data_IF_050674807011
#
_entry.id   IF_050674807011
#
_cell.length_a   1.000
_cell.length_b   1.000
_cell.length_c   1.000
_cell.angle_alpha   90.00
_cell.angle_beta   90.00
_cell.angle_gamma   90.00
#
_symmetry.space_group_name_H-M   'P 1'
#
loop_
_entity.id
_entity.type
_entity.pdbx_description
1 polymer ?
#
# COMPACT_ATOMS: atom_id res chain seq x y z
N UNK A 1 -17.16 -54.46 -36.25
CA UNK A 1 -17.23 -55.27 -35.72
C UNK A 1 -15.84 -55.63 -35.79
N UNK A 2 -15.28 -56.02 -34.46
CA UNK A 2 -13.78 -56.39 -33.79
C UNK A 2 -12.69 -54.81 -33.95
N UNK A 3 -12.30 -55.04 -32.47
CA UNK A 3 -11.95 -55.70 -31.78
C UNK A 3 -11.54 -54.73 -30.62
N UNK A 4 -12.08 -55.17 -28.77
CA UNK A 4 -11.09 -54.83 -27.61
C UNK A 4 -9.36 -54.84 -27.88
N UNK A 5 -8.50 -54.50 -27.09
CA UNK A 5 -7.61 -54.96 -25.75
C UNK A 5 -7.21 -54.20 -25.69
N UNK A 6 -7.51 -54.53 -24.23
CA UNK A 6 -6.43 -54.07 -22.75
C UNK A 6 -5.44 -54.35 -23.04
N UNK A 7 -4.23 -53.70 -21.94
CA UNK A 7 -3.39 -54.28 -21.85
C UNK A 7 -2.85 -52.86 -20.43
N UNK A 8 -3.31 -53.71 -19.12
CA UNK A 8 -2.41 -53.28 -17.51
C UNK A 8 -1.06 -53.37 -17.64
N UNK A 9 -0.06 -53.07 -17.10
CA UNK A 9 1.13 -53.66 -16.65
C UNK A 9 1.07 -52.93 -15.34
N UNK A 10 1.56 -53.71 -14.38
CA UNK A 10 1.63 -53.51 -12.63
C UNK A 10 3.01 -54.24 -12.42
N UNK A 11 4.36 -53.94 -11.99
CA UNK A 11 5.25 -54.39 -11.14
C UNK A 11 6.22 -53.06 -10.31
N UNK A 12 6.07 -53.11 -9.38
CA UNK A 12 6.77 -53.69 -7.83
C UNK A 12 8.16 -54.10 -7.93
N UNK A 13 9.16 -53.39 -7.82
CA UNK A 13 10.32 -53.91 -7.72
C UNK A 13 10.79 -53.17 -6.27
N UNK A 14 11.03 -54.43 -5.54
CA UNK A 14 11.86 -54.32 -4.08
C UNK A 14 13.23 -54.72 -4.04
N UNK A 15 13.62 -53.87 -3.32
CA UNK A 15 15.17 -54.40 -3.26
C UNK A 15 15.96 -53.67 -2.19
N UNK A 16 15.72 -54.08 -0.44
CA UNK A 16 17.20 -54.66 0.08
C UNK A 16 17.63 -53.49 1.25
N UNK A 17 17.63 -53.32 2.16
CA UNK A 17 18.50 -54.10 3.41
C UNK A 17 20.18 -54.16 3.53
N UNK A 18 20.53 -53.55 4.33
CA UNK A 18 21.68 -53.76 5.25
C UNK A 18 21.46 -52.67 6.43
N UNK A 19 21.62 -52.88 7.64
CA UNK A 19 22.16 -53.99 9.07
C UNK A 19 22.82 -53.26 9.44
N UNK A 20 23.07 -52.33 10.45
CA UNK A 20 24.02 -52.33 11.30
C UNK A 20 23.56 -51.52 12.55
N UNK A 21 23.82 -52.17 13.79
CA UNK A 21 24.16 -51.70 15.23
C UNK A 21 25.57 -52.35 16.02
N UNK A 22 25.46 -51.63 16.86
CA UNK A 22 25.71 -50.49 18.15
C UNK A 22 26.52 -50.39 19.05
N UNK A 23 26.56 -49.43 19.52
CA UNK A 23 27.43 -48.82 20.86
C UNK A 23 29.10 -48.67 20.53
N UNK A 24 29.68 -47.28 21.28
CA UNK A 24 29.57 -46.96 22.49
C UNK A 24 30.32 -45.79 22.70
N UNK A 25 29.68 -44.67 23.71
CA UNK A 25 30.71 -43.74 24.47
C UNK A 25 29.65 -42.42 25.05
N UNK A 26 29.45 -42.69 26.27
CA UNK A 26 29.10 -40.95 27.15
C UNK A 26 30.38 -40.27 26.75
N UNK A 27 29.78 -38.77 26.79
CA UNK A 27 30.97 -37.65 27.16
C UNK A 27 29.62 -36.80 27.37
N UNK A 28 29.89 -35.93 28.66
CA UNK A 28 29.08 -35.36 29.16
C UNK A 28 29.34 -33.73 28.49
N UNK A 29 28.42 -32.76 28.18
CA UNK A 29 28.60 -31.35 28.36
C UNK A 29 28.77 -30.60 30.01
N UNK A 30 29.19 -30.83 30.09
CA UNK A 30 29.22 -29.63 31.41
C UNK A 30 28.83 -27.77 31.24
N UNK A 31 28.44 -27.09 31.79
CA UNK A 31 27.83 -25.86 31.49
C UNK A 31 28.93 -24.94 31.36
N UNK A 32 28.63 -24.38 30.42
CA UNK A 32 29.66 -22.88 30.28
C UNK A 32 29.23 -21.73 31.28
N UNK A 33 29.54 -20.81 32.17
CA UNK A 33 29.11 -20.29 33.37
C UNK A 33 28.88 -19.04 32.43
N UNK A 34 28.01 -18.50 32.15
CA UNK A 34 27.92 -16.75 32.29
C UNK A 34 28.61 -16.11 32.97
N UNK A 35 30.25 -15.74 32.84
CA UNK A 35 30.80 -14.49 33.63
C UNK A 35 29.92 -13.13 33.59
N UNK A 36 29.73 -12.96 34.77
CA UNK A 36 28.97 -11.71 34.87
C UNK A 36 29.73 -10.18 34.19
N UNK A 37 29.80 -9.72 33.07
CA UNK A 37 30.34 -8.15 33.02
C UNK A 37 29.14 -7.34 32.71
N UNK A 38 28.85 -6.51 33.84
CA UNK A 38 27.97 -6.04 33.92
C UNK A 38 28.79 -4.66 33.44
N UNK A 39 28.94 -4.32 32.44
CA UNK A 39 28.78 -2.80 31.39
C UNK A 39 28.03 -2.04 31.10
N UNK A 40 27.96 -0.81 31.58
CA UNK A 40 26.52 -0.04 31.29
C UNK A 40 27.07 0.47 29.78
N UNK A 41 26.25 -0.57 28.59
CA UNK A 41 26.04 0.18 27.57
C UNK A 41 24.76 1.03 27.36
N UNK A 42 25.50 2.62 27.09
CA UNK A 42 25.01 3.68 26.62
C UNK A 42 23.98 3.27 24.88
N UNK A 43 24.77 2.21 24.44
CA UNK A 43 24.19 2.17 23.29
C UNK A 43 22.77 1.44 23.45
N UNK A 44 22.24 1.82 22.71
CA UNK A 44 20.15 1.13 22.93
C UNK A 44 20.59 -0.12 21.97
N UNK A 45 21.46 -1.07 21.50
CA UNK A 45 22.00 -1.89 20.84
C UNK A 45 21.72 -3.08 21.43
N UNK A 46 20.18 -3.34 22.34
CA UNK A 46 20.15 -4.96 23.20
C UNK A 46 20.14 -5.34 21.77
N UNK A 47 20.50 -6.44 21.38
CA UNK A 47 20.45 -7.23 20.40
C UNK A 47 18.66 -8.37 20.79
N UNK A 48 17.71 -7.62 20.67
CA UNK A 48 16.31 -8.43 20.53
C UNK A 48 16.24 -9.20 19.67
N UNK A 49 16.09 -10.67 19.76
CA UNK A 49 15.86 -11.52 19.08
C UNK A 49 14.36 -10.68 18.31
N UNK A 50 14.66 -11.03 16.75
CA UNK A 50 13.40 -10.25 16.15
C UNK A 50 12.05 -10.89 16.55
N UNK A 51 11.12 -10.71 17.45
CA UNK A 51 10.13 -11.15 17.40
C UNK A 51 9.16 -10.94 16.65
N UNK A 52 9.14 -11.40 15.15
CA UNK A 52 8.24 -11.91 14.22
C UNK A 52 7.51 -12.06 14.85
N UNK A 53 6.59 -11.81 15.55
CA UNK A 53 5.09 -11.57 15.58
C UNK A 53 4.36 -11.71 14.51
N UNK A 54 4.15 -12.52 13.84
CA UNK A 54 3.15 -13.20 12.56
C UNK A 54 1.92 -12.76 12.99
N UNK A 55 1.85 -11.43 13.37
CA UNK A 55 0.11 -11.06 13.49
C UNK A 55 -0.43 -11.95 12.01
N UNK A 56 -1.11 -13.30 12.04
CA UNK A 56 -1.92 -14.07 11.38
C UNK A 56 -2.95 -12.65 11.09
N UNK A 57 -2.16 -12.30 9.07
CA UNK A 57 -3.37 -11.00 9.17
C UNK A 57 -4.57 -12.24 8.25
N UNK A 58 -5.72 -12.58 8.81
CA UNK A 58 -6.66 -13.52 8.19
C UNK A 58 -7.47 -12.77 7.42
N UNK A 59 -7.48 -11.81 6.67
CA UNK A 59 -8.15 -11.08 5.59
C UNK A 59 -8.37 -12.28 4.12
N UNK A 60 -9.75 -12.39 4.25
CA UNK A 60 -10.21 -13.53 3.31
C UNK A 60 -10.39 -12.95 1.81
N UNK A 61 -10.41 -13.87 0.86
CA UNK A 61 -10.57 -13.28 -0.58
C UNK A 61 -12.05 -13.45 -0.12
N UNK A 62 -12.57 -12.41 -0.25
CA UNK A 62 -14.18 -12.25 -0.19
C UNK A 62 -14.95 -11.52 -1.45
N UNK A 63 -16.22 -11.61 -1.41
CA UNK A 63 -16.80 -11.23 -2.79
C UNK A 63 -16.66 -9.36 -2.80
N UNK A 64 -16.53 -8.96 -2.02
CA UNK A 64 -16.27 -7.24 -1.85
C UNK A 64 -14.98 -6.78 -2.60
N UNK A 65 -14.13 -7.70 -2.19
CA UNK A 65 -12.45 -7.94 -2.85
C UNK A 65 -12.56 -8.24 -4.32
N UNK A 66 -13.21 -9.16 -4.48
CA UNK A 66 -13.20 -9.46 -6.03
C UNK A 66 -13.92 -8.05 -7.26
N UNK A 67 -14.84 -7.61 -6.41
CA UNK A 67 -15.77 -6.84 -6.76
C UNK A 67 -14.81 -5.42 -6.91
N UNK A 68 -13.75 -5.01 -5.87
CA UNK A 68 -12.53 -4.00 -6.51
C UNK A 68 -11.73 -4.33 -7.25
N UNK A 69 -11.80 -5.57 -7.37
CA UNK A 69 -10.28 -6.06 -8.45
C UNK A 69 -10.90 -5.60 -9.64
N UNK A 70 -12.16 -6.13 -9.94
CA UNK A 70 -13.41 -6.36 -11.23
C UNK A 70 -12.97 -4.57 -11.72
N UNK A 71 -13.21 -3.73 -10.53
CA UNK A 71 -13.70 -2.06 -10.88
C UNK A 71 -12.42 -1.89 -11.41
N UNK A 72 -11.00 -2.30 -10.76
CA UNK A 72 -9.62 -2.18 -10.92
C UNK A 72 -9.60 -2.28 -12.09
N UNK A 73 -10.05 -3.78 -12.65
CA UNK A 73 -9.51 -4.15 -14.41
C UNK A 73 -10.22 -3.60 -15.14
N UNK A 74 -11.74 -3.15 -15.19
CA UNK A 74 -12.74 -2.13 -15.97
C UNK A 74 -11.96 -0.91 -15.83
N UNK A 75 -11.18 -0.20 -14.82
CA UNK A 75 -9.88 1.04 -15.48
C UNK A 75 -9.22 0.73 -16.81
N UNK A 76 -8.61 -0.37 -16.67
CA UNK A 76 -7.44 -0.66 -17.39
C UNK A 76 -7.95 -1.31 -18.40
N UNK A 77 -8.71 -2.14 -18.79
CA UNK A 77 -9.24 -2.92 -19.72
C UNK A 77 -10.33 -2.28 -20.61
N UNK A 78 -11.28 -1.07 -20.45
CA UNK A 78 -12.11 -0.59 -20.64
C UNK A 78 -13.46 -1.38 -20.82
N UNK A 79 -13.35 -2.73 -20.41
CA UNK A 79 -14.90 -3.70 -20.61
C UNK A 79 -15.10 -4.00 -19.32
N UNK A 80 -16.08 -3.82 -18.91
CA UNK A 80 -17.37 -4.33 -17.64
C UNK A 80 -16.85 -5.83 -17.83
N UNK A 81 -16.46 -6.65 -18.42
CA UNK A 81 -16.19 -8.09 -18.38
C UNK A 81 -15.11 -8.81 -18.06
N UNK A 82 -15.00 -9.61 -16.83
CA UNK A 82 -13.76 -9.82 -16.45
C UNK A 82 -13.33 -10.44 -17.64
N UNK A 83 -11.97 -9.91 -17.84
CA UNK A 83 -11.08 -11.04 -18.70
C UNK A 83 -10.80 -12.19 -18.20
N UNK A 84 -10.77 -13.01 -19.32
CA UNK A 84 -10.41 -14.74 -19.33
C UNK A 84 -8.70 -14.61 -19.10
N UNK A 85 -8.29 -15.02 -17.65
CA UNK A 85 -7.19 -15.53 -16.94
C UNK A 85 -6.53 -14.12 -16.54
N UNK A 86 -7.52 -12.81 -16.67
CA UNK A 86 -6.98 -11.30 -16.10
C UNK A 86 -7.31 -11.45 -14.16
N UNK A 87 -6.89 -10.21 -14.43
CA UNK A 87 -6.66 -10.94 -12.84
C UNK A 87 -7.43 -10.84 -11.56
N UNK A 88 -9.17 -10.60 -12.38
CA UNK A 88 -10.15 -10.40 -11.57
C UNK A 88 -10.57 -12.42 -12.22
N UNK A 89 -9.98 -13.52 -12.79
CA UNK A 89 -10.23 -14.49 -12.79
C UNK A 89 -9.36 -15.47 -11.87
N UNK A 90 -8.48 -14.54 -11.83
CA UNK A 90 -7.09 -15.48 -10.66
C UNK A 90 -7.66 -14.76 -9.25
N UNK A 91 -8.01 -13.95 -8.50
CA UNK A 91 -8.59 -13.36 -7.65
C UNK A 91 -10.08 -14.56 -7.14
N UNK A 92 -10.53 -14.67 -8.41
CA UNK A 92 -11.77 -15.74 -8.36
C UNK A 92 -11.34 -17.30 -7.67
N UNK A 93 -10.05 -17.69 -8.31
CA UNK A 93 -9.71 -18.74 -7.93
C UNK A 93 -9.66 -18.69 -6.23
N UNK A 94 -9.42 -18.21 -5.47
CA UNK A 94 -9.04 -17.88 -4.10
C UNK A 94 -10.25 -17.46 -3.42
N UNK A 95 -10.93 -17.56 -3.85
CA UNK A 95 -12.41 -17.28 -2.89
C UNK A 95 -12.22 -17.90 -1.87
N UNK A 96 -12.86 -17.45 -0.90
CA UNK A 96 -12.64 -17.96 0.32
C UNK A 96 -10.80 -18.42 1.39
N UNK A 97 -10.10 -18.57 0.86
CA UNK A 97 -8.89 -18.71 0.80
C UNK A 97 -8.51 -17.23 1.50
N UNK A 98 -7.23 -17.34 2.34
CA UNK A 98 -6.61 -16.04 3.15
C UNK A 98 -5.69 -15.41 2.09
N UNK A 99 -5.89 -14.05 1.57
CA UNK A 99 -5.53 -12.75 1.20
C UNK A 99 -3.85 -12.78 1.22
N UNK A 100 -2.75 -14.03 0.71
CA UNK A 100 -1.59 -14.04 1.07
C UNK A 100 -0.41 -13.51 -0.21
N UNK A 101 0.78 -13.51 0.39
CA UNK A 101 1.69 -13.00 -1.01
C UNK A 101 1.00 -13.56 -2.20
N UNK A 102 1.26 -14.79 -2.03
CA UNK A 102 0.24 -15.94 -3.06
C UNK A 102 -0.81 -15.19 -3.99
N UNK A 103 -1.48 -15.02 -3.32
CA UNK A 103 -3.00 -14.25 -4.20
C UNK A 103 -2.41 -13.24 -4.81
N UNK A 104 -1.87 -12.50 -3.82
CA UNK A 104 -1.23 -10.79 -4.49
C UNK A 104 -0.31 -11.51 -5.58
N UNK A 105 0.50 -12.40 -6.11
CA UNK A 105 1.75 -12.20 -7.12
C UNK A 105 0.29 -12.95 -8.14
N UNK A 106 -0.26 -14.25 -7.79
CA UNK A 106 -1.74 -14.35 -9.32
C UNK A 106 -2.22 -13.33 -9.88
N UNK A 107 -2.87 -12.54 -8.89
CA UNK A 107 -3.69 -10.91 -9.42
C UNK A 107 -2.30 -10.31 -10.41
N UNK A 108 -0.99 -10.25 -9.44
CA UNK A 108 -0.25 -9.50 -10.24
C UNK A 108 0.08 -10.27 -12.13
N UNK A 109 0.53 -11.46 -12.08
CA UNK A 109 0.10 -12.23 -12.98
C UNK A 109 -1.11 -12.15 -14.32
N UNK A 110 -2.23 -11.90 -13.75
CA UNK A 110 -3.34 -11.74 -14.56
C UNK A 110 -3.27 -10.37 -15.16
N UNK A 111 -2.71 -9.41 -14.03
CA UNK A 111 -2.35 -7.91 -14.47
C UNK A 111 -1.58 -7.81 -15.64
N UNK A 112 -0.76 -8.01 -15.81
CA UNK A 112 0.60 -8.55 -16.35
C UNK A 112 0.16 -9.11 -18.00
N UNK A 113 -0.65 -10.01 -17.86
CA UNK A 113 -1.52 -10.88 -19.05
C UNK A 113 -2.52 -9.68 -19.63
N UNK A 114 -2.68 -8.54 -19.30
CA UNK A 114 -4.07 -7.75 -19.75
C UNK A 114 -3.51 -6.87 -20.65
N UNK A 115 -2.12 -6.17 -19.10
CA UNK A 115 -1.50 -4.56 -19.58
C UNK A 115 -0.31 -5.24 -20.66
N UNK A 116 0.51 -6.44 -20.78
CA UNK A 116 1.85 -6.45 -21.07
C UNK A 116 2.89 -5.93 -20.44
N UNK A 117 2.84 -5.38 -19.14
CA UNK A 117 3.81 -5.26 -18.72
C UNK A 117 4.16 -5.37 -17.42
N UNK A 118 5.41 -5.86 -17.17
CA UNK A 118 6.24 -6.31 -15.46
C UNK A 118 5.58 -5.28 -14.37
N UNK A 119 5.33 -3.98 -14.69
CA UNK A 119 5.10 -3.16 -13.55
C UNK A 119 3.65 -2.91 -12.64
N UNK A 120 3.19 -2.97 -11.73
CA UNK A 120 2.04 -3.01 -11.50
C UNK A 120 1.11 -1.54 -12.00
N UNK A 121 0.24 -1.60 -12.25
CA UNK A 121 -0.27 -0.16 -13.00
C UNK A 121 -0.30 0.74 -11.65
N UNK A 122 -0.75 1.94 -11.60
CA UNK A 122 -1.02 2.63 -10.83
C UNK A 122 -2.53 2.75 -10.24
N UNK A 123 -2.79 2.14 -9.07
CA UNK A 123 -4.44 2.39 -8.91
C UNK A 123 -5.23 1.30 -9.70
N UNK A 124 -4.67 -0.23 -10.36
CA UNK A 124 -4.72 -1.15 -11.02
C UNK A 124 -5.16 -2.37 -9.83
N UNK A 125 -5.89 -3.44 -10.22
CA UNK A 125 -6.33 -4.89 -9.30
C UNK A 125 -4.97 -4.88 -8.47
N UNK A 126 -3.53 -4.67 -8.94
CA UNK A 126 -2.42 -5.24 -8.17
C UNK A 126 -2.29 -4.14 -6.55
N UNK A 127 -2.34 -3.12 -7.15
CA UNK A 127 -2.69 -2.21 -6.05
C UNK A 127 -3.68 -2.20 -4.82
N UNK A 128 -4.79 -2.78 -5.49
CA UNK A 128 -5.92 -3.17 -4.71
C UNK A 128 -5.68 -3.65 -3.91
N UNK A 129 -5.22 -5.44 -4.13
CA UNK A 129 -4.49 -6.48 -3.66
C UNK A 129 -3.73 -5.88 -2.83
N UNK A 130 -1.90 -5.42 -2.79
CA UNK A 130 -1.28 -4.94 -2.12
C UNK A 130 -1.73 -4.12 -0.70
N UNK A 131 -2.62 -3.12 -1.19
CA UNK A 131 -3.41 -2.46 -0.56
C UNK A 131 -4.26 -2.97 0.54
N UNK A 132 -5.01 -4.10 0.31
CA UNK A 132 -5.86 -4.82 1.16
C UNK A 132 -5.32 -5.77 2.17
N UNK A 133 -3.71 -5.96 1.54
CA UNK A 133 -2.83 -6.72 2.35
C UNK A 133 -1.98 -5.94 3.46
N UNK A 134 -1.76 -4.75 3.10
CA UNK A 134 -0.94 -3.96 3.93
C UNK A 134 -1.80 -3.23 4.68
N UNK A 135 -3.22 -2.99 4.92
CA UNK A 135 -4.17 -2.16 5.75
C UNK A 135 -4.18 -2.35 6.95
N UNK A 136 -4.42 -3.81 6.52
CA UNK A 136 -4.14 -4.56 7.63
C UNK A 136 -3.28 -4.93 8.72
N UNK A 137 -2.32 -4.31 8.56
CA UNK A 137 -1.45 -4.43 9.76
C UNK A 137 -1.55 -2.77 10.46
N UNK A 138 -2.53 -1.96 10.16
CA UNK A 138 -2.87 -0.50 10.82
C UNK A 138 -4.49 -1.05 11.62
N UNK A 139 -5.18 -2.17 11.19
CA UNK A 139 -6.88 -1.92 11.68
C UNK A 139 -6.87 -3.00 12.77
N UNK A 140 -5.78 -3.69 13.97
CA UNK A 140 -5.95 -4.17 15.57
C UNK A 140 -6.03 -3.41 16.35
N UNK A 141 -6.62 -2.56 16.36
CA UNK A 141 -6.67 -1.56 18.00
C UNK A 141 -8.25 -0.66 17.97
N UNK A 142 -9.67 -1.23 17.22
CA UNK A 142 -10.65 -0.47 17.45
C UNK A 142 -11.66 -1.32 17.43
N UNK A 143 -11.55 -2.24 18.58
CA UNK A 143 -12.85 -3.53 18.87
C UNK A 143 -13.25 -2.79 19.67
N UNK A 144 -13.90 -1.47 20.14
CA UNK A 144 -15.53 -1.19 20.55
C UNK A 144 -15.85 0.16 20.26
N UNK A 145 -16.55 -0.14 18.88
CA UNK A 145 -17.77 0.63 18.59
C UNK A 145 -18.97 0.27 17.76
N UNK A 146 -19.42 -0.14 18.21
CA UNK A 146 -21.30 -0.82 17.84
C UNK A 146 -21.50 0.03 16.33
N UNK A 147 -22.17 -1.82 15.78
CA UNK A 147 -22.66 -1.50 14.77
C UNK A 147 -23.54 -0.67 14.81
N UNK A 148 -23.88 0.39 14.28
CA UNK A 148 -25.30 1.35 13.17
C UNK A 148 -24.76 1.66 12.09
N UNK A 149 -24.89 0.40 11.21
CA UNK A 149 -24.87 0.08 9.88
C UNK A 149 -26.32 1.16 8.92
N UNK A 150 -26.21 2.32 8.82
CA UNK A 150 -27.24 2.82 7.88
C UNK A 150 -26.77 3.33 7.09
N UNK A 151 -26.63 2.90 5.68
CA UNK A 151 -26.35 3.31 4.47
C UNK A 151 -25.26 3.69 4.03
N UNK A 152 -23.82 3.67 4.46
CA UNK A 152 -23.10 4.41 3.96
C UNK A 152 -22.79 4.77 2.26
N UNK A 153 -23.95 5.45 1.93
CA UNK A 153 -23.69 6.00 0.39
C UNK A 153 -22.20 6.22 0.36
N UNK A 154 -21.71 5.21 -0.59
CA UNK A 154 -20.14 5.66 -1.01
C UNK A 154 -20.19 7.29 -1.72
N UNK A 155 -20.98 8.55 -1.35
CA UNK A 155 -20.76 9.85 -1.95
C UNK A 155 -19.05 9.72 -1.45
N UNK A 156 -18.52 10.17 -2.65
CA UNK A 156 -17.02 10.71 -2.02
C UNK A 156 -16.96 12.16 -1.65
N UNK A 157 -17.48 12.18 -0.02
CA UNK A 157 -16.98 13.27 0.35
C UNK A 157 -15.24 13.17 0.66
N UNK A 158 -14.65 13.70 0.25
CA UNK A 158 -14.80 15.20 0.11
C UNK A 158 -15.51 15.64 1.42
N UNK A 159 -15.46 15.26 2.45
CA UNK A 159 -14.99 16.09 3.53
C UNK A 159 -13.60 16.56 3.03
N UNK A 160 -13.86 17.73 2.18
CA UNK A 160 -12.55 18.47 2.22
C UNK A 160 -12.21 19.08 3.76
N UNK A 161 -11.46 18.37 4.61
CA UNK A 161 -11.26 18.57 6.54
C UNK A 161 -10.17 19.38 6.44
N UNK A 162 -10.58 20.58 5.83
CA UNK A 162 -9.56 22.11 5.90
C UNK A 162 -9.15 22.00 7.25
N UNK A 163 -7.98 21.11 7.20
CA UNK A 163 -7.23 21.57 8.33
C UNK A 163 -6.98 22.66 9.05
N UNK A 164 -6.81 23.30 8.48
CA UNK A 164 -5.81 25.18 8.51
C UNK A 164 -4.44 24.88 8.54
N UNK A 165 -4.07 23.82 8.15
CA UNK A 165 -2.92 23.43 7.99
C UNK A 165 -2.06 22.98 6.65
N UNK A 166 -0.70 23.15 6.49
CA UNK A 166 -0.34 22.73 5.09
C UNK A 166 0.21 21.19 4.40
N UNK A 167 -1.10 21.12 4.64
CA UNK A 167 -1.41 19.45 4.32
C UNK A 167 -1.41 19.03 2.65
N UNK A 168 -1.36 17.84 2.78
CA UNK A 168 -1.06 17.03 0.79
C UNK A 168 -2.11 17.71 0.50
N UNK A 169 -3.51 17.70 0.51
CA UNK A 169 -4.61 18.48 -0.42
C UNK A 169 -3.89 20.18 -0.99
N UNK A 170 -4.10 20.69 0.62
CA UNK A 170 -3.93 21.95 0.29
C UNK A 170 -2.19 21.90 -0.84
N UNK A 171 -1.17 21.58 -0.63
CA UNK A 171 -0.10 21.81 -1.14
C UNK A 171 -0.24 21.25 -2.55
N UNK A 172 -1.51 20.12 -2.80
CA UNK A 172 -1.34 19.74 -3.90
C UNK A 172 -2.37 20.98 -5.03
N UNK A 173 -3.11 21.68 -4.40
CA UNK A 173 -4.14 23.01 -4.44
C UNK A 173 -2.99 24.17 -5.05
N UNK A 174 -2.05 24.45 -4.16
CA UNK A 174 -1.30 25.37 -4.76
C UNK A 174 -0.39 24.89 -5.25
N UNK A 175 -0.27 23.59 -5.86
CA UNK A 175 0.58 23.85 -6.93
C UNK A 175 0.24 23.10 -8.30
N UNK A 176 -1.47 22.77 -8.38
CA UNK A 176 -2.07 23.07 -9.49
C UNK A 176 -2.65 24.53 -10.23
N UNK A 177 -2.26 25.64 -9.18
CA UNK A 177 -2.28 27.12 -9.16
C UNK A 177 -1.45 27.54 -10.16
N UNK A 178 0.10 27.06 -8.97
CA UNK A 178 0.87 27.11 -9.59
C UNK A 178 1.12 27.01 -11.53
N UNK A 179 1.14 25.73 -11.26
CA UNK A 179 1.09 25.04 -12.86
C UNK A 179 0.25 25.91 -13.46
N UNK A 180 -0.93 26.24 -13.38
CA UNK A 180 -1.76 26.92 -14.18
C UNK A 180 -1.18 28.22 -14.45
N UNK A 181 -0.07 28.51 -13.50
CA UNK A 181 0.27 30.42 -14.01
C UNK A 181 1.42 30.09 -14.58
N UNK A 182 2.34 29.02 -14.48
CA UNK A 182 3.55 28.88 -15.22
C UNK A 182 3.43 27.98 -16.74
N UNK A 183 2.05 27.44 -16.12
CA UNK A 183 2.92 26.10 -17.02
C UNK A 183 3.48 24.63 -17.30
N UNK A 184 4.08 25.02 -16.55
CA UNK A 184 5.46 24.24 -15.68
C UNK A 184 4.66 22.66 -14.82
N UNK A 185 4.78 20.93 -14.74
CA UNK A 185 4.31 20.58 -14.03
C UNK A 185 4.71 20.11 -13.35
N UNK A 186 5.98 20.97 -12.84
CA UNK A 186 6.82 20.77 -11.52
C UNK A 186 6.85 21.85 -10.80
N UNK A 187 7.10 22.02 -9.46
CA UNK A 187 7.07 23.27 -8.50
C UNK A 187 8.22 23.99 -9.00
N UNK A 188 8.08 25.58 -8.91
CA UNK A 188 9.08 25.91 -9.43
C UNK A 188 10.21 26.02 -8.25
N UNK A 189 11.47 26.21 -8.27
CA UNK A 189 12.79 26.48 -7.34
C UNK A 189 12.46 28.05 -6.77
N UNK A 190 11.85 28.23 -5.57
CA UNK A 190 12.03 29.38 -4.75
C UNK A 190 10.24 30.01 -4.87
N UNK A 191 9.54 29.20 -5.77
CA UNK A 191 8.27 29.47 -6.18
C UNK A 191 7.38 29.39 -5.08
N UNK A 192 5.82 29.39 -5.48
CA UNK A 192 5.31 29.60 -4.00
C UNK A 192 4.64 28.39 -3.53
N UNK A 193 4.80 27.37 -4.49
CA UNK A 193 5.29 26.06 -4.01
C UNK A 193 5.66 25.36 -3.39
N UNK A 194 7.27 25.85 -3.63
CA UNK A 194 8.24 25.50 -2.56
C UNK A 194 8.00 26.36 -1.76
N UNK A 195 8.03 27.55 -1.45
CA UNK A 195 7.30 27.96 -0.16
C UNK A 195 6.44 27.60 0.48
N UNK A 196 5.23 27.07 -0.16
CA UNK A 196 4.27 26.26 0.84
C UNK A 196 4.50 25.08 1.58
N UNK A 197 5.34 24.09 0.43
CA UNK A 197 6.34 23.49 0.64
C UNK A 197 7.43 23.20 2.16
N UNK A 198 7.95 23.96 2.29
CA UNK A 198 9.03 24.67 3.31
C UNK A 198 7.97 24.80 4.75
N UNK A 199 6.74 25.15 4.67
CA UNK A 199 5.36 24.96 5.58
C UNK A 199 4.77 24.07 5.89
N UNK A 200 5.42 22.40 5.74
CA UNK A 200 4.41 21.73 5.24
C UNK A 200 4.13 21.01 6.53
N UNK A 201 2.56 20.86 6.98
CA UNK A 201 2.31 20.23 8.40
C UNK A 201 2.70 21.45 9.36
N UNK A 202 2.72 22.23 9.26
CA UNK A 202 2.68 23.74 9.62
C UNK A 202 1.24 24.45 9.71
N UNK A 203 0.20 25.17 10.50
CA UNK A 203 -0.58 26.15 10.19
C UNK A 203 -0.08 27.09 9.13
N UNK A 204 -1.53 27.63 8.44
CA UNK A 204 -1.55 28.73 7.38
C UNK A 204 -1.48 29.72 8.58
N UNK A 205 0.03 30.13 8.33
CA UNK A 205 0.06 31.80 9.51
C UNK A 205 0.14 32.57 8.70
N UNK A 206 0.15 34.07 8.96
CA UNK A 206 0.21 35.38 7.82
C UNK A 206 1.35 34.80 7.18
N UNK A 207 3.03 34.56 8.09
CA UNK A 207 4.15 34.68 7.49
C UNK A 207 3.86 33.69 6.56
N UNK A 208 3.99 32.22 6.66
CA UNK A 208 3.49 31.37 5.51
C UNK A 208 2.93 31.74 4.42
N UNK A 209 1.58 32.67 4.34
CA UNK A 209 1.11 33.22 3.06
C UNK A 209 1.76 34.78 2.59
N UNK A 210 3.00 35.58 3.11
CA UNK A 210 3.90 36.11 3.18
C UNK A 210 4.97 35.35 1.93
N UNK A 211 5.32 34.49 2.62
CA UNK A 211 6.50 33.64 2.13
C UNK A 211 5.83 33.08 0.45
N UNK A 212 4.68 32.61 0.92
CA UNK A 212 4.13 32.21 -0.96
C UNK A 212 3.67 33.08 -1.55
N UNK A 213 3.57 34.35 -1.28
CA UNK A 213 3.44 35.79 -2.05
C UNK A 213 4.50 35.98 -2.89
N UNK A 214 5.67 36.01 -1.71
CA UNK A 214 6.80 36.45 -2.37
C UNK A 214 7.32 35.31 -3.47
N UNK A 215 7.07 33.89 -3.26
CA UNK A 215 7.36 33.75 -4.46
C UNK A 215 6.35 33.12 -5.70
N UNK A 216 5.56 33.48 -5.25
CA UNK A 216 4.47 33.64 -6.35
C UNK A 216 4.83 34.96 -7.14
N UNK A 217 5.81 36.01 -6.19
CA UNK A 217 6.05 37.31 -7.01
C UNK A 217 6.94 36.87 -8.12
N UNK A 218 8.02 35.96 -7.34
CA UNK A 218 9.24 35.87 -8.13
C UNK A 218 9.03 34.88 -9.60
N UNK A 219 8.09 34.30 -10.00
CA UNK A 219 7.52 33.65 -10.56
C UNK A 219 6.80 34.30 -11.99
N UNK A 220 6.05 35.26 -11.79
CA UNK A 220 4.71 35.69 -12.21
C UNK A 220 5.54 37.27 -12.30
N UNK A 221 6.85 37.46 -12.25
CA UNK A 221 7.53 39.13 -12.40
C UNK A 221 6.88 40.21 -11.77
N UNK A 222 6.36 39.89 -10.15
CA UNK A 222 6.36 40.98 -9.53
C UNK A 222 4.52 41.15 -9.33
N UNK A 223 4.05 40.52 -9.89
CA UNK A 223 2.35 41.01 -9.19
C UNK A 223 1.57 39.86 -8.97
N UNK A 224 0.89 39.95 -8.10
CA UNK A 224 -0.30 38.85 -7.45
C UNK A 224 -1.33 38.24 -8.19
N UNK A 225 -1.29 37.55 -8.47
CA UNK A 225 -2.72 36.78 -9.41
C UNK A 225 -3.68 36.32 -9.13
N UNK A 226 -4.64 36.63 -9.63
CA UNK A 226 -6.10 36.45 -9.29
C UNK A 226 -6.49 35.06 -9.69
N UNK A 227 -6.44 34.63 -8.16
CA UNK A 227 -6.78 33.00 -8.28
C UNK A 227 -5.36 32.33 -7.88
N UNK A 228 -4.51 32.84 -8.25
CA UNK A 228 -3.16 32.62 -7.98
C UNK A 228 -2.61 31.54 -6.22
N UNK A 229 -1.53 30.85 -6.59
CA UNK A 229 -1.47 30.04 -5.38
C UNK A 229 -1.70 30.62 -3.73
N UNK A 230 -0.97 32.17 -3.72
CA UNK A 230 -1.33 32.95 -2.41
C UNK A 230 -2.91 32.62 -2.43
N UNK A 231 -3.82 33.07 -3.47
CA UNK A 231 -5.30 32.98 -3.60
C UNK A 231 -5.70 31.73 -2.83
N UNK A 232 -5.34 30.44 -3.21
CA UNK A 232 -5.29 29.11 -3.09
C UNK A 232 -5.30 29.27 -1.51
N UNK A 233 -4.03 29.40 -1.42
CA UNK A 233 -3.64 29.23 0.06
C UNK A 233 -4.73 29.85 1.69
N UNK A 234 -5.08 31.16 0.77
CA UNK A 234 -5.99 32.00 1.53
C UNK A 234 -7.05 31.56 1.85
N UNK A 235 -7.61 30.87 0.67
CA UNK A 235 -9.41 30.39 0.48
C UNK A 235 -9.43 29.29 1.80
N UNK A 236 -7.87 28.13 1.19
CA UNK A 236 -8.27 26.91 2.17
C UNK A 236 -7.88 27.75 3.43
N UNK A 237 -7.41 28.45 4.07
CA UNK A 237 -7.44 28.74 5.48
C UNK A 237 -9.08 29.34 5.72
N UNK A 238 -9.55 30.25 5.21
CA UNK A 238 -10.84 30.72 5.13
C UNK A 238 -11.79 29.45 5.24
N UNK A 239 -11.82 28.11 4.12
CA UNK A 239 -12.37 27.19 4.61
C UNK A 239 -12.20 26.50 5.43
N UNK A 240 -11.24 26.69 6.72
CA UNK A 240 -10.81 26.02 7.46
C UNK A 240 -11.43 26.77 8.88
N UNK A 241 -11.96 28.09 8.67
CA UNK A 241 -12.49 28.93 9.67
C UNK A 241 -13.98 28.66 9.92
N UNK A 242 -14.89 28.60 8.52
CA UNK A 242 -16.42 28.70 8.02
C UNK A 242 -16.53 27.13 8.68
#
# INVERSE_FOLDING_TARGET
MASRLLRINRSVFLAARQASTPITASSRPTPFKQSLFNVNDLSNHSTRPFSISAVAMNIQVDPAFISQITAAEKLITGTDEPVKGGPTAKAQQHVGQILTSQVVHDITEGEKLITGTDEPFKGGPTAVAQSALTNSGSTNNNNNATRNASSGNNTNSNSNNHSGTFDSETLSKINEAEKKLTGEAQPVRGGPTAQAQSHAKEPITSQALHDITEGEKMVTGGERVKGGPTSTAQSELGKSRS
#
